data_IF_978367048494
#
_entry.id   IF_978367048494
#
_cell.length_a   1.000
_cell.length_b   1.000
_cell.length_c   1.000
_cell.angle_alpha   90.00
_cell.angle_beta   90.00
_cell.angle_gamma   90.00
#
_symmetry.space_group_name_H-M   'P 1'
#
loop_
_entity.id
_entity.type
_entity.pdbx_description
1 polymer ?
#
# COMPACT_ATOMS: atom_id res chain seq x y z
N UNK A 1 -29.65 32.49 -9.74
CA UNK A 1 -28.66 32.84 -9.44
C UNK A 1 -28.14 32.05 -9.48
N UNK A 2 -27.13 31.81 -10.57
CA UNK A 2 -25.92 30.66 -11.43
C UNK A 2 -24.80 30.77 -10.93
N UNK A 3 -24.29 29.94 -10.36
CA UNK A 3 -22.64 30.19 -10.25
C UNK A 3 -21.96 28.50 -9.64
N UNK A 4 -21.69 27.81 -10.24
CA UNK A 4 -20.89 27.47 -11.51
C UNK A 4 -19.78 26.58 -11.27
N UNK A 5 -19.97 25.88 -12.51
CA UNK A 5 -19.10 24.25 -13.19
C UNK A 5 -17.85 24.60 -12.26
N UNK A 6 -16.98 23.38 -11.52
CA UNK A 6 -15.54 22.91 -11.52
C UNK A 6 -15.39 21.76 -11.89
N UNK A 7 -15.51 21.21 -13.18
CA UNK A 7 -14.63 20.10 -13.54
C UNK A 7 -13.48 19.87 -12.51
N UNK A 8 -12.79 18.46 -12.56
CA UNK A 8 -11.59 17.94 -11.67
C UNK A 8 -11.98 16.51 -11.70
N UNK A 9 -11.61 15.98 -13.25
CA UNK A 9 -11.36 14.58 -13.40
C UNK A 9 -9.88 14.20 -12.35
N UNK A 10 -9.76 13.06 -11.77
CA UNK A 10 -8.40 12.92 -11.24
C UNK A 10 -8.63 12.84 -9.67
N UNK A 11 -9.96 12.60 -8.72
CA UNK A 11 -9.53 11.97 -7.93
C UNK A 11 -9.38 10.34 -7.49
N UNK A 12 -8.27 10.49 -7.34
CA UNK A 12 -7.36 9.63 -6.79
C UNK A 12 -7.79 9.69 -5.45
N UNK A 13 -7.87 8.13 -4.66
CA UNK A 13 -8.69 7.64 -3.52
C UNK A 13 -8.26 8.70 -2.53
N UNK A 14 -9.19 9.61 -2.21
CA UNK A 14 -9.40 10.57 -0.98
C UNK A 14 -8.35 9.71 0.00
N UNK A 15 -7.55 10.47 0.81
CA UNK A 15 -6.86 9.46 2.03
C UNK A 15 -7.80 9.35 2.81
N UNK A 16 -8.13 8.10 3.59
CA UNK A 16 -9.26 8.16 4.37
C UNK A 16 -8.36 8.38 6.12
N UNK A 17 -9.18 8.58 7.14
CA UNK A 17 -8.47 8.95 8.40
C UNK A 17 -7.57 7.77 8.53
N UNK A 18 -6.99 8.15 9.32
CA UNK A 18 -5.47 7.19 9.55
C UNK A 18 -5.79 6.02 10.23
N UNK A 19 -6.88 5.86 10.71
CA UNK A 19 -8.10 4.46 11.02
C UNK A 19 -8.30 3.71 9.98
N UNK A 20 -8.74 3.92 8.96
CA UNK A 20 -8.86 3.19 7.95
C UNK A 20 -7.32 2.89 6.89
N UNK A 21 -6.60 3.93 6.98
CA UNK A 21 -5.20 3.21 6.66
C UNK A 21 -4.68 1.88 7.24
N UNK A 22 -4.50 2.29 8.82
CA UNK A 22 -4.26 0.74 9.56
C UNK A 22 -5.32 -0.24 8.95
N UNK A 23 -6.95 0.17 8.97
CA UNK A 23 -7.30 -1.30 8.42
C UNK A 23 -7.36 -1.61 7.41
N UNK A 24 -7.38 -0.80 6.34
CA UNK A 24 -6.41 -1.53 4.55
C UNK A 24 -5.26 -2.12 5.35
N UNK A 25 -4.22 -1.23 6.01
CA UNK A 25 -2.84 -2.27 6.15
C UNK A 25 -3.22 -3.71 6.62
N UNK A 26 -4.29 -4.20 7.33
CA UNK A 26 -4.56 -5.23 8.05
C UNK A 26 -5.65 -6.28 6.98
N UNK A 27 -6.53 -5.85 5.98
CA UNK A 27 -7.07 -6.36 5.04
C UNK A 27 -5.24 -7.15 4.30
N UNK A 28 -4.86 -6.33 3.59
CA UNK A 28 -3.91 -6.39 3.15
C UNK A 28 -3.15 -7.62 3.87
N UNK A 29 -2.56 -7.46 4.98
CA UNK A 29 -2.17 -8.10 5.66
C UNK A 29 -2.97 -9.97 5.70
N UNK A 30 -4.58 -10.23 5.74
CA UNK A 30 -5.55 -11.11 5.80
C UNK A 30 -5.16 -11.61 4.30
N UNK A 31 -5.14 -11.03 3.36
CA UNK A 31 -5.05 -11.54 1.88
C UNK A 31 -3.48 -12.14 1.69
N UNK A 32 -2.36 -11.37 2.24
CA UNK A 32 -1.57 -12.45 2.43
C UNK A 32 -1.29 -13.97 3.02
N UNK A 33 -1.26 -13.69 4.25
CA UNK A 33 -1.69 -14.63 4.77
C UNK A 33 -2.35 -16.10 4.28
N UNK A 34 -3.64 -15.42 3.59
CA UNK A 34 -4.12 -16.58 2.38
C UNK A 34 -3.69 -16.94 1.27
N UNK A 35 -2.55 -16.23 0.81
CA UNK A 35 -1.40 -16.22 0.25
C UNK A 35 -2.45 -15.83 -1.73
N UNK A 36 -3.20 -14.68 -1.28
CA UNK A 36 -3.14 -13.92 -2.39
C UNK A 36 -2.72 -12.51 -2.40
N UNK A 37 -1.56 -12.79 -2.78
CA UNK A 37 -0.92 -11.72 -3.03
C UNK A 37 -1.17 -10.95 -4.47
N UNK A 38 -1.81 -11.56 -5.22
CA UNK A 38 -2.18 -10.70 -6.24
C UNK A 38 -3.12 -9.40 -5.55
N UNK A 39 -3.95 -9.61 -4.80
CA UNK A 39 -5.15 -8.46 -4.09
C UNK A 39 -4.20 -7.90 -3.08
N UNK A 40 -3.32 -8.56 -2.28
CA UNK A 40 -2.49 -7.76 -1.06
C UNK A 40 -1.64 -6.59 -1.51
N UNK A 41 -0.66 -6.54 -2.42
CA UNK A 41 0.20 -5.57 -3.75
C UNK A 41 -0.83 -4.27 -3.78
N UNK A 42 -1.88 -4.12 -4.60
CA UNK A 42 -2.46 -2.99 -5.07
C UNK A 42 -3.35 -2.64 -3.29
N UNK A 43 -3.43 -3.13 -2.60
CA UNK A 43 -4.23 -2.56 -1.05
C UNK A 43 -3.05 -2.07 -0.43
N UNK A 44 -1.57 -2.68 -0.54
CA UNK A 44 -0.31 -2.12 0.12
C UNK A 44 0.06 -1.31 0.06
N UNK A 45 0.10 -0.82 -1.95
CA UNK A 45 0.88 0.52 -2.59
C UNK A 45 -0.01 1.50 -2.30
N UNK A 46 -1.59 1.41 -2.38
CA UNK A 46 -2.75 2.26 -2.22
C UNK A 46 -2.86 2.78 -0.67
N UNK A 47 -2.35 2.02 0.60
CA UNK A 47 -2.48 2.49 1.67
C UNK A 47 -0.47 3.25 1.74
N UNK A 48 0.51 2.94 0.79
CA UNK A 48 1.49 3.81 1.27
C UNK A 48 1.55 4.92 0.51
N UNK A 49 1.15 4.91 -1.01
CA UNK A 49 0.80 6.78 -1.11
C UNK A 49 -0.20 7.42 -0.27
N UNK A 50 -1.19 6.67 0.08
CA UNK A 50 -2.13 7.45 1.01
C UNK A 50 -1.11 7.73 2.33
N UNK A 51 -0.38 7.12 3.17
CA UNK A 51 -0.04 7.40 3.95
C UNK A 51 1.73 8.19 3.88
N UNK A 52 2.12 8.35 3.17
CA UNK A 52 3.30 9.02 2.44
C UNK A 52 2.62 10.16 1.83
N UNK A 53 1.28 10.64 1.79
CA UNK A 53 0.58 11.75 1.39
C UNK A 53 0.39 12.36 2.77
N UNK A 54 -0.35 11.76 3.76
CA UNK A 54 -0.57 12.42 5.11
C UNK A 54 0.20 12.02 6.08
N UNK A 55 1.05 11.47 6.30
CA UNK A 55 1.95 11.61 7.31
C UNK A 55 3.68 11.54 6.81
N UNK A 56 3.77 11.82 5.92
CA UNK A 56 5.39 11.97 4.98
C UNK A 56 5.78 10.36 4.69
N UNK A 57 6.62 10.20 4.18
CA UNK A 57 7.59 9.03 3.66
C UNK A 57 8.61 8.86 4.93
N UNK A 58 9.30 9.70 6.06
CA UNK A 58 9.72 9.22 7.20
C UNK A 58 8.95 8.69 8.03
N UNK A 59 7.37 8.64 8.21
CA UNK A 59 7.02 8.15 8.96
C UNK A 59 6.58 6.59 9.59
N UNK A 60 6.93 6.18 10.95
CA UNK A 60 7.31 4.76 10.69
C UNK A 60 6.03 3.95 10.16
N UNK A 61 4.76 4.44 10.08
CA UNK A 61 4.06 3.75 9.81
C UNK A 61 3.88 3.37 8.21
N UNK A 62 4.48 4.63 7.36
CA UNK A 62 4.97 4.40 6.39
C UNK A 62 5.69 3.68 5.91
N UNK A 63 7.17 3.03 6.64
CA UNK A 63 8.01 2.54 6.91
C UNK A 63 7.36 1.18 6.54
N UNK A 64 6.73 0.73 7.65
CA UNK A 64 6.13 0.14 8.28
C UNK A 64 5.51 -0.87 7.05
N UNK A 65 4.78 -0.05 6.16
CA UNK A 65 4.04 -0.54 5.05
C UNK A 65 4.67 -1.00 4.06
N UNK A 66 5.92 -0.16 3.91
CA UNK A 66 7.00 -0.40 2.72
C UNK A 66 7.77 -1.87 2.94
N UNK A 67 7.67 -2.36 4.24
CA UNK A 67 8.47 -3.55 4.43
C UNK A 67 7.48 -4.91 4.77
N UNK A 68 5.98 -4.47 4.37
CA UNK A 68 4.99 -5.47 3.97
C UNK A 68 4.74 -5.63 2.65
N UNK A 69 5.18 -4.79 1.76
CA UNK A 69 5.43 -4.66 0.23
C UNK A 69 6.32 -5.46 -0.24
N UNK A 70 7.70 -5.11 0.29
CA UNK A 70 8.62 -5.81 -0.13
C UNK A 70 8.61 -7.57 0.42
N UNK A 71 8.37 -7.46 1.72
CA UNK A 71 7.75 -9.30 2.44
C UNK A 71 6.90 -9.65 1.06
N UNK A 72 5.31 -9.31 0.55
CA UNK A 72 5.01 -9.70 -0.31
C UNK A 72 5.60 -9.98 -1.37
N UNK A 73 6.28 -9.27 -1.99
CA UNK A 73 7.34 -8.98 -3.22
C UNK A 73 8.02 -10.05 -3.82
N UNK A 74 8.63 -10.18 -2.41
CA UNK A 74 9.76 -11.64 -2.04
C UNK A 74 8.89 -12.58 -1.92
N UNK A 75 8.07 -12.98 -1.69
CA UNK A 75 6.67 -14.46 -1.71
C UNK A 75 6.59 -14.14 -3.30
N UNK A 76 6.20 -13.53 -3.78
CA UNK A 76 5.68 -13.51 -4.89
C UNK A 76 6.76 -13.78 -6.06
N UNK A 77 7.85 -13.62 -5.56
CA UNK A 77 9.42 -13.87 -6.46
C UNK A 77 9.94 -14.69 -5.74
N UNK A 78 9.94 -16.38 -5.83
CA UNK A 78 10.72 -17.20 -5.06
C UNK A 78 11.81 -17.11 -6.09
N UNK A 79 12.77 -16.37 -5.99
CA UNK A 79 13.50 -16.56 -6.84
C UNK A 79 14.62 -17.03 -5.82
N UNK A 80 15.13 -18.21 -5.76
CA UNK A 80 16.40 -18.80 -4.90
C UNK A 80 17.53 -17.67 -4.99
N UNK A 81 18.46 -17.20 -4.18
CA UNK A 81 19.64 -16.96 -4.14
C UNK A 81 20.22 -18.29 -3.97
N UNK A 82 19.73 -19.75 -4.63
CA UNK A 82 21.06 -20.53 -4.61
C UNK A 82 22.00 -20.59 -5.74
N UNK A 83 23.25 -19.20 -5.11
CA UNK A 83 24.52 -18.57 -5.40
C UNK A 83 25.55 -18.82 -4.02
N UNK A 84 25.63 -19.48 -3.54
CA UNK A 84 27.10 -19.86 -2.42
C UNK A 84 27.95 -18.75 -2.94
N UNK A 85 28.30 -18.27 -2.21
CA UNK A 85 29.91 -17.31 -1.80
C UNK A 85 30.62 -18.23 -2.18
N UNK A 86 31.12 -17.82 -3.65
CA UNK A 86 32.86 -18.52 -3.79
C UNK A 86 33.90 -18.21 -2.37
#
# INVERSE_FOLDING_TARGET
MSDGFQIGSGAGPRPGPPDTLLSRNNLAGAYRSAGDLGRAIPLYEATLADRERVLGPDHPNTVVTRRKIAAVQSLRNPGCPAGDPA
#
